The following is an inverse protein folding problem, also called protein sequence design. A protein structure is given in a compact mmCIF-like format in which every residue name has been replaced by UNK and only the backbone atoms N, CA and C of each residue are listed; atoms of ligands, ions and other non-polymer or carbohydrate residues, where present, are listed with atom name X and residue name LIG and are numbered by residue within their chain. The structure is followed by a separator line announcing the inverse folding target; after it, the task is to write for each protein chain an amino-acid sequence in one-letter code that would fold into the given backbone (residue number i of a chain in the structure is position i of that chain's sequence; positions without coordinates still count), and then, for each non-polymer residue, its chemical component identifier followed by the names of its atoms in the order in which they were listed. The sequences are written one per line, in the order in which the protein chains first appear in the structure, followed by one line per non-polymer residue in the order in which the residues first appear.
data_IF_673500211232
#
_entry.id   IF_673500211232
#
_cell.length_a   1.000
_cell.length_b   1.000
_cell.length_c   1.000
_cell.angle_alpha   90.00
_cell.angle_beta   90.00
_cell.angle_gamma   90.00
#
_symmetry.space_group_name_H-M   'P 1'
#
loop_
_entity.id
_entity.type
_entity.pdbx_description
1 polymer ?
#
# COMPACT_ATOMS: atom_id res chain seq x y z
N UNK A 1 -15.58 -21.74 -20.09
CA UNK A 1 -15.85 -20.82 -18.35
C UNK A 1 -14.95 -21.76 -17.58
N UNK A 2 -13.94 -20.56 -17.07
CA UNK A 2 -13.12 -20.83 -15.91
C UNK A 2 -12.90 -19.21 -15.31
N UNK A 3 -13.21 -18.83 -14.88
CA UNK A 3 -12.93 -17.68 -14.51
C UNK A 3 -12.99 -17.18 -12.68
N UNK A 4 -12.35 -18.13 -11.83
CA UNK A 4 -12.59 -17.90 -10.56
C UNK A 4 -10.96 -17.87 -9.61
N UNK A 5 -10.01 -18.77 -10.57
CA UNK A 5 -8.77 -19.07 -9.95
C UNK A 5 -7.34 -17.79 -10.23
N UNK A 6 -7.92 -16.42 -10.80
CA UNK A 6 -6.61 -15.63 -10.47
C UNK A 6 -7.00 -14.48 -9.63
N UNK A 7 -8.11 -14.37 -9.20
CA UNK A 7 -8.21 -13.25 -8.02
C UNK A 7 -7.94 -13.64 -6.54
N UNK A 8 -7.26 -14.57 -6.29
CA UNK A 8 -7.09 -15.10 -4.47
C UNK A 8 -5.86 -15.26 -4.89
N UNK A 9 -4.88 -15.33 -5.87
CA UNK A 9 -3.26 -15.79 -5.53
C UNK A 9 -2.29 -14.33 -5.63
N UNK A 10 -3.61 -13.34 -5.17
CA UNK A 10 -2.33 -12.18 -4.77
C UNK A 10 -2.49 -11.55 -3.52
N UNK A 11 -3.86 -12.57 -3.24
CA UNK A 11 -3.88 -11.90 -1.54
C UNK A 11 -2.49 -12.47 -0.82
N UNK A 12 -1.51 -11.58 -0.27
CA UNK A 12 -0.90 -11.91 0.55
C UNK A 12 -0.08 -12.95 0.38
N UNK A 13 1.15 -13.62 -0.41
CA UNK A 13 2.22 -13.65 -0.84
C UNK A 13 3.20 -13.81 0.49
N UNK A 14 3.96 -14.27 1.14
CA UNK A 14 5.07 -13.70 2.03
C UNK A 14 5.84 -12.66 1.00
N UNK A 15 6.33 -12.25 1.97
CA UNK A 15 7.32 -11.31 0.94
C UNK A 15 8.49 -11.53 0.14
N UNK A 16 8.92 -12.77 1.07
CA UNK A 16 10.10 -13.54 0.58
C UNK A 16 10.07 -14.14 -0.68
N UNK A 17 8.32 -14.76 -0.84
CA UNK A 17 7.87 -15.42 -2.12
C UNK A 17 8.19 -14.47 -2.99
N UNK A 18 7.48 -13.46 -2.80
CA UNK A 18 6.95 -12.29 -3.74
C UNK A 18 8.20 -11.81 -4.46
N UNK A 19 8.99 -11.35 -3.55
CA UNK A 19 10.47 -10.23 -4.09
C UNK A 19 11.71 -11.27 -4.14
N UNK A 20 11.92 -12.36 -3.55
CA UNK A 20 13.04 -13.07 -2.88
C UNK A 20 13.89 -13.16 -1.67
N UNK A 21 14.78 -13.39 -1.09
CA UNK A 21 15.37 -13.14 -0.21
C UNK A 21 16.70 -11.99 0.30
N UNK A 22 17.12 -11.70 -1.03
CA UNK A 22 17.66 -10.33 -0.82
C UNK A 22 17.12 -9.34 -0.91
N UNK A 23 17.73 -8.71 0.56
CA UNK A 23 16.78 -7.32 0.99
C UNK A 23 16.96 -6.28 -0.12
N UNK A 24 17.94 -6.21 -0.53
CA UNK A 24 18.41 -4.91 -1.70
C UNK A 24 17.85 -4.81 -3.11
N UNK A 25 17.42 -5.92 -3.40
CA UNK A 25 16.74 -6.38 -4.95
C UNK A 25 15.63 -6.21 -4.24
N UNK A 26 14.79 -7.05 -2.85
CA UNK A 26 13.62 -6.71 -3.07
C UNK A 26 13.04 -5.38 -3.00
N UNK A 27 13.59 -4.27 -1.96
CA UNK A 27 13.71 -2.98 -1.57
C UNK A 27 13.14 -2.37 -3.30
N UNK A 28 14.04 -2.62 -4.19
CA UNK A 28 14.37 -1.97 -5.51
C UNK A 28 12.93 -2.06 -6.25
N UNK A 29 12.59 -4.02 -5.98
CA UNK A 29 11.22 -3.78 -6.34
C UNK A 29 10.23 -3.67 -5.91
N UNK A 30 9.92 -3.33 -4.48
CA UNK A 30 9.12 -2.75 -3.58
C UNK A 30 8.89 -1.16 -4.29
N UNK A 31 10.43 -0.58 -4.54
CA UNK A 31 9.88 1.09 -4.90
C UNK A 31 9.51 0.67 -6.50
N UNK A 32 9.84 0.10 -7.35
CA UNK A 32 9.40 0.10 -8.74
C UNK A 32 7.74 0.05 -8.36
N UNK A 33 7.55 -0.84 -7.96
CA UNK A 33 5.79 -1.73 -7.72
C UNK A 33 5.12 0.11 -6.90
N UNK A 34 5.61 0.48 -6.11
CA UNK A 34 5.19 1.72 -5.38
C UNK A 34 4.45 2.83 -6.77
N UNK A 35 5.77 3.20 -7.59
CA UNK A 35 5.84 4.28 -8.70
C UNK A 35 4.69 3.28 -9.52
N UNK A 36 4.24 1.98 -10.00
CA UNK A 36 3.43 1.33 -10.98
C UNK A 36 2.48 1.26 -10.04
N UNK A 37 2.05 1.58 -9.08
CA UNK A 37 0.50 1.69 -8.65
C UNK A 37 0.08 3.29 -8.22
N UNK A 38 1.20 4.27 -8.07
CA UNK A 38 1.14 5.75 -8.94
C UNK A 38 0.42 6.05 -9.44
N UNK A 39 0.93 5.23 -10.96
CA UNK A 39 1.08 5.63 -11.84
C UNK A 39 -0.82 5.09 -12.56
N UNK A 40 -0.67 3.81 -12.23
CA UNK A 40 -2.35 3.40 -12.50
C UNK A 40 -3.29 4.12 -11.35
N UNK A 41 -3.12 4.64 -9.41
CA UNK A 41 -3.89 5.47 -9.58
C UNK A 41 -4.36 6.89 -10.46
N UNK A 42 -2.70 7.68 -11.24
CA UNK A 42 -3.46 8.60 -11.97
C UNK A 42 -4.06 8.26 -13.10
N UNK A 43 -4.37 6.85 -13.26
CA UNK A 43 -5.31 6.80 -14.67
C UNK A 43 -6.79 5.90 -14.61
N UNK A 44 -7.12 5.37 -13.35
CA UNK A 44 -8.10 4.58 -12.70
C UNK A 44 -9.42 5.70 -13.57
N UNK A 45 -9.48 6.84 -13.77
CA UNK A 45 -10.60 7.58 -14.61
C UNK A 45 -10.75 7.42 -15.90
N UNK A 46 -9.23 6.45 -16.33
CA UNK A 46 -9.50 6.20 -17.92
C UNK A 46 -10.02 4.76 -18.14
N UNK A 47 -10.44 4.05 -17.32
CA UNK A 47 -10.85 2.54 -17.73
C UNK A 47 -12.34 2.54 -17.78
N UNK A 48 -13.25 4.17 -17.37
CA UNK A 48 -14.49 4.24 -18.11
C UNK A 48 -15.74 3.39 -17.06
N UNK A 49 -14.98 2.83 -15.50
CA UNK A 49 -15.79 2.30 -14.57
C UNK A 49 -17.30 2.86 -14.35
N UNK A 50 -17.81 2.11 -13.43
CA UNK A 50 -18.98 2.85 -12.78
C UNK A 50 -18.31 3.53 -11.43
N UNK A 51 -18.87 4.63 -11.09
CA UNK A 51 -18.46 5.16 -10.21
C UNK A 51 -18.51 4.19 -8.79
N UNK A 52 -19.19 3.51 -8.38
CA UNK A 52 -18.76 2.17 -7.58
C UNK A 52 -17.25 1.46 -7.82
N UNK A 53 -17.10 0.95 -9.13
CA UNK A 53 -15.91 0.40 -8.98
C UNK A 53 -14.59 1.37 -9.29
N UNK A 54 -15.07 2.23 -9.77
CA UNK A 54 -13.95 3.58 -9.43
C UNK A 54 -13.69 3.57 -7.69
N UNK A 55 -14.42 3.74 -6.79
CA UNK A 55 -13.87 4.27 -5.65
C UNK A 55 -13.06 3.11 -5.18
N UNK A 56 -13.94 1.87 -5.40
CA UNK A 56 -13.37 0.20 -5.14
C UNK A 56 -11.85 0.36 -5.39
N UNK A 57 -11.39 0.59 -6.77
CA UNK A 57 -10.29 0.44 -7.36
C UNK A 57 -9.46 1.38 -6.47
N UNK A 58 -9.86 2.66 -6.70
CA UNK A 58 -9.02 3.62 -6.01
C UNK A 58 -8.36 3.38 -4.67
N UNK A 59 -9.57 2.93 -3.70
CA UNK A 59 -9.09 2.04 -2.67
C UNK A 59 -8.17 0.95 -2.66
N UNK A 60 -8.45 0.38 -3.52
CA UNK A 60 -7.72 -0.82 -3.75
C UNK A 60 -6.09 -0.28 -4.37
N UNK A 61 -5.71 0.68 -4.40
CA UNK A 61 -4.60 1.19 -5.11
C UNK A 61 -3.84 1.68 -3.69
N UNK A 62 -4.87 2.39 -3.56
CA UNK A 62 -3.99 3.24 -1.98
C UNK A 62 -3.98 2.61 -0.69
N UNK A 63 -4.55 1.23 -0.83
CA UNK A 63 -3.96 0.25 -0.02
C UNK A 63 -3.33 -1.06 -0.01
N UNK A 64 -3.03 -1.23 -1.08
CA UNK A 64 -1.89 -1.88 -1.78
C UNK A 64 -0.51 -0.81 -1.71
N UNK A 65 -0.61 0.45 -1.74
CA UNK A 65 0.95 1.09 -1.47
C UNK A 65 1.32 1.32 -0.05
N UNK A 66 -0.26 1.72 0.59
CA UNK A 66 -0.10 1.75 1.98
C UNK A 66 0.59 0.06 3.04
N UNK A 67 0.54 -0.67 2.20
CA UNK A 67 0.62 -2.10 2.59
C UNK A 67 1.77 -2.40 2.26
N UNK A 68 2.80 -1.77 0.92
CA UNK A 68 4.23 -1.70 0.83
C UNK A 68 4.73 -1.03 1.87
N UNK A 69 4.82 -0.01 2.34
CA UNK A 69 4.80 1.07 3.35
C UNK A 69 4.83 0.17 4.55
N UNK A 70 3.91 -0.66 5.00
CA UNK A 70 3.47 -1.10 6.35
C UNK A 70 4.95 -2.24 6.67
N UNK A 71 5.04 -3.43 5.35
CA UNK A 71 5.19 -4.81 5.13
C UNK A 71 6.76 -4.54 4.83
N UNK A 72 7.16 -3.61 3.77
CA UNK A 72 8.51 -3.28 3.20
C UNK A 72 8.99 -2.35 3.33
N UNK A 73 8.06 -1.31 3.92
CA UNK A 73 8.87 0.42 3.63
C UNK A 73 9.70 0.50 5.22
N UNK A 74 9.63 -0.31 6.08
CA UNK A 74 9.64 0.09 7.48
C UNK A 74 11.23 -0.63 7.71
N UNK A 75 11.72 0.51 8.00
CA UNK A 75 13.68 -0.15 7.67
C UNK A 75 13.82 -0.61 9.81
N UNK A 76 12.98 0.14 10.69
CA UNK A 76 13.62 -0.24 12.08
C UNK A 76 12.19 -0.16 12.80
N UNK A 77 11.81 -0.71 13.73
CA UNK A 77 10.57 -0.98 14.43
C UNK A 77 10.53 -0.12 15.75
N UNK A 78 11.51 -0.53 16.27
CA UNK A 78 11.94 -0.59 18.00
C UNK A 78 12.12 0.91 18.56
N UNK A 79 12.06 1.92 17.39
CA UNK A 79 12.16 3.17 17.84
C UNK A 79 10.55 4.05 18.16
N UNK A 80 10.72 5.00 18.96
CA UNK A 80 9.23 5.54 19.14
C UNK A 80 8.22 6.09 18.27
N UNK A 81 8.98 6.53 16.57
CA UNK A 81 8.33 6.33 15.95
C UNK A 81 9.32 5.43 14.41
N UNK A 82 8.61 4.34 14.11
CA UNK A 82 9.15 3.58 13.05
C UNK A 82 9.96 4.72 12.04
N UNK A 83 11.18 3.74 11.81
CA UNK A 83 12.12 4.25 10.63
C UNK A 83 11.45 3.46 9.40
N UNK A 84 11.29 4.61 8.25
CA UNK A 84 10.45 4.17 7.27
C UNK A 84 11.31 4.51 6.03
N UNK A 85 11.39 3.58 4.80
CA UNK A 85 12.28 4.42 3.74
C UNK A 85 11.22 5.16 3.22
N UNK A 86 11.98 6.40 2.68
CA UNK A 86 11.79 7.52 2.34
C UNK A 86 11.32 7.37 0.75
N UNK A 87 12.24 6.35 -0.39
CA UNK A 87 11.62 6.08 -1.72
C UNK A 87 10.47 5.13 -1.56
N UNK A 88 9.81 4.13 -0.52
CA UNK A 88 8.43 3.56 -0.87
C UNK A 88 7.42 4.93 -0.08
N UNK A 89 7.68 5.61 0.92
CA UNK A 89 6.90 6.22 1.79
C UNK A 89 6.15 7.79 0.31
N UNK A 90 7.43 8.26 -0.49
CA UNK A 90 7.07 8.79 -1.20
C UNK A 90 6.10 9.11 -2.20
N UNK A 91 6.11 7.82 -2.69
CA UNK A 91 4.81 7.72 -3.99
C UNK A 91 3.65 7.72 -3.15
N UNK A 92 3.41 7.20 -2.28
CA UNK A 92 2.21 7.13 -1.42
C UNK A 92 1.75 7.93 -0.89
N UNK A 93 2.59 9.26 -0.34
CA UNK A 93 1.69 10.70 0.13
C UNK A 93 1.95 11.40 -1.03
N UNK A 94 2.72 11.09 -2.45
CA UNK A 94 2.00 11.62 -3.78
C UNK A 94 0.60 10.92 -3.94
N UNK A 95 0.46 10.38 -4.03
CA UNK A 95 -0.91 9.41 -3.89
C UNK A 95 -2.15 10.35 -3.57
N UNK A 96 -1.91 10.59 -2.42
CA UNK A 96 -2.85 11.25 -1.44
C UNK A 96 -3.39 12.52 -2.46
N UNK A 97 -2.54 13.47 -3.15
CA UNK A 97 -2.75 14.87 -3.46
C UNK A 97 -3.59 14.51 -4.67
N UNK A 98 -2.64 13.22 -5.50
CA UNK A 98 -3.89 12.79 -6.93
C UNK A 98 -4.62 11.86 -7.17
N UNK A 99 -5.03 11.48 -5.39
CA UNK A 99 -6.26 10.67 -5.62
C UNK A 99 -7.67 11.39 -5.45
N UNK A 100 -7.46 12.66 -4.27
CA UNK A 100 -7.52 13.79 -3.96
C UNK A 100 -8.40 15.11 -5.23
N UNK A 101 -7.22 15.13 -5.80
CA UNK A 101 -7.62 16.04 -7.05
C UNK A 101 -8.21 15.39 -8.27
N UNK A 102 -8.14 13.87 -8.75
CA UNK A 102 -8.64 13.35 -9.41
C UNK A 102 -9.94 12.58 -9.42
N UNK A 103 -10.66 12.29 -7.91
CA UNK A 103 -11.60 11.99 -7.69
C UNK A 103 -12.37 12.38 -6.46
N UNK A 104 -11.89 13.44 -6.70
CA UNK A 104 -12.79 14.36 -5.33
C UNK A 104 -13.04 13.90 -3.94
N UNK A 105 -14.65 13.96 -3.68
CA UNK A 105 -14.55 13.08 -2.58
C UNK A 105 -14.47 11.80 -1.91
N UNK A 106 -14.62 10.97 -3.39
CA UNK A 106 -14.26 9.55 -2.92
C UNK A 106 -12.86 9.29 -2.94
N UNK A 107 -11.76 10.61 -3.84
CA UNK A 107 -10.68 10.16 -3.51
C UNK A 107 -10.07 10.46 -2.02
N UNK A 108 -10.95 11.10 -1.35
CA UNK A 108 -10.34 11.86 -0.52
C UNK A 108 -10.85 10.82 0.99
N UNK A 109 -11.95 9.92 1.01
CA UNK A 109 -12.86 8.50 1.68
C UNK A 109 -11.62 8.04 1.61
N UNK A 110 -11.27 7.58 0.37
CA UNK A 110 -10.49 6.53 0.24
C UNK A 110 -9.34 6.40 0.82
N UNK A 111 -8.23 7.25 0.47
CA UNK A 111 -7.17 8.13 1.58
C UNK A 111 -6.94 7.69 2.87
N UNK A 112 -8.06 8.42 3.87
CA UNK A 112 -8.39 8.26 4.70
C UNK A 112 -8.87 6.58 5.61
N UNK A 113 -9.38 5.94 4.95
CA UNK A 113 -9.22 4.56 5.03
C UNK A 113 -8.06 4.03 4.93
N UNK A 114 -7.12 4.33 4.00
CA UNK A 114 -5.70 3.52 3.62
C UNK A 114 -4.98 3.51 4.78
N UNK A 115 -5.04 5.10 4.89
CA UNK A 115 -4.35 5.89 6.05
C UNK A 115 -4.42 5.15 7.24
N UNK A 116 -5.71 5.34 8.05
CA UNK A 116 -5.99 4.77 9.24
C UNK A 116 -5.84 3.14 9.26
N UNK A 117 -5.95 2.28 8.14
CA UNK A 117 -5.28 0.95 8.33
C UNK A 117 -4.08 0.55 8.68
N UNK A 118 -3.10 1.69 7.44
CA UNK A 118 -1.81 1.99 7.91
C UNK A 118 -1.35 2.69 9.48
N UNK A 119 -1.88 3.33 10.30
CA UNK A 119 -1.70 3.48 11.52
C UNK A 119 -2.21 2.51 12.00
N UNK A 120 -3.12 2.06 12.28
CA UNK A 120 -3.88 0.34 13.02
C UNK A 120 -2.88 -0.41 13.05
N UNK A 121 -1.82 -1.10 11.81
CA UNK A 121 -1.69 -1.67 11.52
C UNK A 121 -0.04 -1.74 12.17
N UNK A 122 0.50 -0.15 11.86
CA UNK A 122 1.70 0.15 12.66
C UNK A 122 1.81 -0.22 14.21
N UNK A 123 0.55 0.78 15.09
CA UNK A 123 0.44 0.75 16.11
C UNK A 123 0.53 -0.82 17.15
N UNK A 124 -0.49 -1.56 15.98
CA UNK A 124 -0.73 -2.81 16.57
C UNK A 124 0.84 -3.73 16.28
N UNK A 125 1.42 -3.95 14.76
CA UNK A 125 2.94 -3.97 15.64
C UNK A 125 3.87 -3.71 16.47
N UNK A 126 3.52 -2.29 16.42
CA UNK A 126 4.71 -1.75 17.97
C UNK A 126 4.16 -2.39 18.75
N UNK A 127 2.58 -2.29 19.58
CA UNK A 127 1.98 -2.61 20.71
C UNK A 127 2.63 -4.49 21.26
N UNK A 128 2.81 -5.18 19.76
CA UNK A 128 3.13 -6.90 19.45
C UNK A 128 4.08 -6.77 20.38
N UNK A 129 5.52 -6.10 19.85
CA UNK A 129 7.09 -6.18 20.25
C UNK A 129 6.99 -5.71 21.40
N UNK A 130 6.19 -4.88 22.05
CA UNK A 130 6.31 -4.23 23.30
C UNK A 130 6.19 -5.38 24.52
N UNK A 131 4.99 -6.54 23.68
CA UNK A 131 4.92 -7.12 25.00
C UNK A 131 5.69 -8.48 24.44
N UNK A 132 6.31 -8.81 23.63
CA UNK A 132 7.65 -9.35 23.94
C UNK A 132 8.42 -8.95 24.13
N UNK A 133 8.90 -7.86 24.17
CA UNK A 133 10.08 -7.42 24.79
C UNK A 133 10.16 -7.97 26.84
N UNK A 134 8.64 -8.02 27.24
CA UNK A 134 8.63 -8.70 28.63
C UNK A 134 8.48 -9.69 28.83
#
# INVERSE_FOLDING_TARGET
MNTQNVSIKIAAQKSSERWGSDPKARLDCVIAEQRSYLAQLCQVWNLQLSQKDEAEEVLRLLSLMSDNVHKEGVLCWERSYPLVSFHVVQPWLQAKDHAIRLYGVIGREAWEVARNDLCNNINFAQAMMRLEAR
#
